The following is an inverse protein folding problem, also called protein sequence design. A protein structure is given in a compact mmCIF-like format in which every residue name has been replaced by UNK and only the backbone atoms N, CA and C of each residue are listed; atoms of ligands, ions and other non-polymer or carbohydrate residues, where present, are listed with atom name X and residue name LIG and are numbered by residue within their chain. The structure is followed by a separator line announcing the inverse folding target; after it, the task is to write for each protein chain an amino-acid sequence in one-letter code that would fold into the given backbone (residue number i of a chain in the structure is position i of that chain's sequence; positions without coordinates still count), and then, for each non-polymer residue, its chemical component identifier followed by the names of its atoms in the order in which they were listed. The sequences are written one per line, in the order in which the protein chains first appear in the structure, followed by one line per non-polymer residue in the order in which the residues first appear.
data_IF_762118517277
#
_entry.id   IF_762118517277
#
_cell.length_a   1.000
_cell.length_b   1.000
_cell.length_c   1.000
_cell.angle_alpha   90.00
_cell.angle_beta   90.00
_cell.angle_gamma   90.00
#
_symmetry.space_group_name_H-M   'P 1'
#
loop_
_entity.id
_entity.type
_entity.pdbx_description
1 polymer ?
#
# COMPACT_ATOMS: atom_id res chain seq x y z
N UNK A 1 -2.68 4.63 15.84
CA UNK A 1 -1.65 4.91 15.72
C UNK A 1 -0.87 3.65 14.72
N UNK A 2 -0.11 4.24 14.14
CA UNK A 2 0.38 3.15 12.91
C UNK A 2 2.15 3.41 13.23
N UNK A 3 2.31 2.19 12.23
CA UNK A 3 3.92 1.66 12.39
C UNK A 3 4.55 1.21 11.72
N UNK A 4 5.57 1.74 10.88
CA UNK A 4 6.24 1.66 9.67
C UNK A 4 7.66 1.41 9.84
N UNK A 5 8.49 0.31 9.64
CA UNK A 5 9.67 -0.15 9.72
C UNK A 5 10.49 -0.58 8.51
N UNK A 6 11.22 0.01 7.91
CA UNK A 6 12.43 -0.26 6.90
C UNK A 6 13.52 -0.92 7.28
N UNK A 7 14.12 -1.38 6.62
CA UNK A 7 15.35 -2.39 6.86
C UNK A 7 16.46 -0.84 6.07
N UNK A 8 17.59 -0.89 7.13
CA UNK A 8 18.83 0.16 6.80
C UNK A 8 19.28 0.44 5.63
N UNK A 9 18.75 -0.44 4.82
CA UNK A 9 19.25 -0.40 3.29
C UNK A 9 18.59 0.50 2.43
N UNK A 10 17.43 0.91 2.80
CA UNK A 10 16.61 2.69 2.47
C UNK A 10 16.89 3.52 2.92
N UNK A 11 17.58 3.50 4.38
CA UNK A 11 18.30 4.93 3.69
C UNK A 11 17.02 5.75 4.96
N UNK A 12 16.07 5.36 5.35
CA UNK A 12 15.44 6.18 6.59
C UNK A 12 15.61 6.27 7.64
N UNK A 13 16.54 7.35 8.39
CA UNK A 13 16.32 7.82 9.40
C UNK A 13 15.54 8.19 10.78
N UNK A 14 14.82 8.82 10.20
CA UNK A 14 13.63 9.83 10.72
C UNK A 14 12.48 9.84 10.00
N UNK A 15 11.10 10.19 10.51
CA UNK A 15 10.10 10.78 10.34
C UNK A 15 10.21 11.80 9.19
N UNK A 16 11.18 12.59 8.79
CA UNK A 16 11.46 13.66 7.78
C UNK A 16 11.52 13.09 6.92
N UNK A 17 12.78 11.87 6.85
CA UNK A 17 13.07 11.68 5.47
C UNK A 17 12.01 10.76 5.35
N UNK A 18 11.42 10.15 5.99
CA UNK A 18 10.47 9.62 5.47
C UNK A 18 9.10 10.14 4.57
N UNK A 19 8.37 11.17 5.51
CA UNK A 19 7.83 12.21 5.03
C UNK A 19 8.05 12.52 3.61
N UNK A 20 9.73 13.08 3.45
CA UNK A 20 10.17 13.67 2.41
C UNK A 20 9.82 12.59 1.09
N UNK A 21 10.36 11.51 1.36
CA UNK A 21 10.21 10.71 0.09
C UNK A 21 8.82 10.15 -0.36
N UNK A 22 7.83 10.10 0.68
CA UNK A 22 6.46 10.06 0.62
C UNK A 22 6.01 11.08 -0.73
N UNK A 23 6.14 12.38 0.06
CA UNK A 23 5.82 13.24 -0.97
C UNK A 23 6.64 13.25 -2.38
N UNK A 24 7.69 12.57 -2.53
CA UNK A 24 7.87 12.20 -3.64
C UNK A 24 7.34 11.15 -4.61
N UNK A 25 6.67 10.25 -4.15
CA UNK A 25 6.55 9.42 -4.48
C UNK A 25 7.66 7.89 -4.21
N UNK A 26 8.69 7.97 -3.53
CA UNK A 26 9.50 7.28 -3.22
C UNK A 26 8.86 5.69 -2.91
N UNK A 27 8.17 6.09 -1.34
CA UNK A 27 7.89 5.14 -0.58
C UNK A 27 6.42 4.46 -1.27
N UNK A 28 6.20 4.75 -2.72
CA UNK A 28 4.99 4.05 -3.88
C UNK A 28 5.79 2.97 -4.51
N UNK A 29 7.04 2.50 -5.03
CA UNK A 29 7.34 1.93 -5.58
C UNK A 29 7.84 0.27 -4.61
N UNK A 30 7.14 -0.19 -4.02
CA UNK A 30 7.69 -1.18 -3.38
C UNK A 30 6.85 -2.93 -3.60
N UNK A 31 5.53 -2.28 -4.10
CA UNK A 31 5.12 -3.43 -5.14
C UNK A 31 4.75 -4.11 -4.13
N UNK A 32 3.96 -3.73 -3.11
CA UNK A 32 3.47 -4.87 -2.26
C UNK A 32 2.16 -5.60 -2.29
N UNK A 33 1.14 -5.86 -1.79
CA UNK A 33 0.68 -7.26 -1.58
C UNK A 33 -0.85 -6.36 -2.39
N UNK A 34 -1.27 -5.64 -2.12
CA UNK A 34 -1.63 -4.17 -2.37
C UNK A 34 -1.59 -3.18 -3.50
N UNK A 35 -0.02 -3.24 -3.64
CA UNK A 35 0.62 -2.64 -4.83
C UNK A 35 1.14 -2.12 -4.37
N UNK A 36 1.54 -0.42 -5.04
CA UNK A 36 2.42 0.46 -4.74
C UNK A 36 1.84 1.45 -3.62
N UNK A 37 2.61 1.23 -2.50
CA UNK A 37 1.98 1.85 -1.55
C UNK A 37 3.02 2.53 0.28
N UNK A 38 2.55 2.98 0.85
CA UNK A 38 3.51 3.25 2.21
C UNK A 38 2.29 1.74 3.13
N UNK A 39 3.00 1.08 3.89
CA UNK A 39 2.91 -0.22 4.13
C UNK A 39 2.97 0.29 5.72
N UNK A 40 1.77 0.18 6.44
CA UNK A 40 2.21 0.22 7.79
C UNK A 40 1.00 -0.79 8.83
N UNK A 41 1.82 -0.60 10.11
CA UNK A 41 1.05 -2.08 11.03
C UNK A 41 0.65 -1.28 12.33
N UNK A 42 -0.85 -1.95 12.52
CA UNK A 42 -1.38 -1.45 13.60
C UNK A 42 -0.38 -1.69 15.06
N UNK A 43 0.40 -2.47 15.18
CA UNK A 43 1.21 -3.16 16.06
C UNK A 43 2.58 -3.29 15.83
N UNK A 44 3.46 -2.56 16.49
CA UNK A 44 5.10 -2.04 16.30
C UNK A 44 5.87 -3.30 16.69
N UNK A 45 5.42 -4.34 17.07
CA UNK A 45 6.11 -5.59 16.82
C UNK A 45 5.79 -6.44 15.91
N UNK A 46 4.69 -6.16 14.61
CA UNK A 46 4.49 -6.73 13.41
C UNK A 46 5.13 -6.04 12.56
N UNK A 47 5.43 -4.82 13.09
CA UNK A 47 6.25 -3.69 12.21
C UNK A 47 7.71 -3.52 12.11
N UNK A 48 8.13 -4.09 12.71
CA UNK A 48 9.71 -4.45 13.51
C UNK A 48 9.76 -6.01 12.37
N UNK A 49 9.05 -6.66 12.49
CA UNK A 49 9.02 -8.59 11.43
C UNK A 49 9.28 -7.94 9.98
N UNK A 50 9.47 -6.23 9.34
CA UNK A 50 9.92 -5.52 8.24
C UNK A 50 11.11 -5.40 8.28
N UNK A 51 11.92 -5.03 9.30
CA UNK A 51 13.12 -4.17 9.19
C UNK A 51 14.06 -5.22 9.72
N UNK A 52 15.71 -5.37 9.27
CA UNK A 52 16.37 -6.15 9.34
C UNK A 52 17.58 -5.48 9.98
N UNK A 53 18.31 -5.95 11.26
CA UNK A 53 19.03 -5.53 11.94
C UNK A 53 19.48 -4.19 12.68
N UNK A 54 20.02 -4.24 13.55
CA UNK A 54 19.87 -3.05 14.38
C UNK A 54 19.70 -1.62 14.44
N UNK A 55 20.48 -1.03 12.89
CA UNK A 55 19.48 0.06 12.13
C UNK A 55 18.64 0.32 11.88
N UNK A 56 17.49 -0.65 11.82
CA UNK A 56 16.15 -0.26 11.40
C UNK A 56 15.71 0.73 12.17
N UNK A 57 14.83 1.54 11.24
CA UNK A 57 14.15 2.76 11.84
C UNK A 57 12.52 2.54 12.04
N UNK A 58 12.10 2.54 13.49
CA UNK A 58 10.57 2.48 12.87
C UNK A 58 9.96 4.01 13.08
N UNK A 59 8.78 4.07 12.18
CA UNK A 59 8.24 5.28 12.00
C UNK A 59 7.27 5.07 12.54
N UNK A 60 6.46 6.09 13.65
CA UNK A 60 5.25 5.92 14.11
C UNK A 60 4.49 6.69 13.46
N UNK A 61 3.00 6.65 13.08
CA UNK A 61 1.92 7.28 12.23
C UNK A 61 0.68 7.40 12.75
N UNK A 62 -0.33 9.10 12.63
CA UNK A 62 -1.45 8.67 13.45
C UNK A 62 -2.77 9.41 11.67
N UNK A 63 -3.46 8.51 11.10
CA UNK A 63 -4.44 8.78 9.99
C UNK A 63 -4.70 10.52 10.07
N UNK A 64 -4.38 11.11 9.31
CA UNK A 64 -5.40 12.21 9.58
C UNK A 64 -6.95 12.02 9.41
N UNK A 65 -7.37 13.13 9.66
CA UNK A 65 -8.82 13.16 9.64
C UNK A 65 -9.78 13.14 8.74
N UNK A 66 -8.75 13.49 7.56
CA UNK A 66 -9.43 13.25 6.19
C UNK A 66 -9.29 12.19 5.24
N UNK A 67 -8.49 11.63 6.07
CA UNK A 67 -7.97 10.65 5.26
C UNK A 67 -9.12 9.36 4.79
N UNK A 68 -9.27 8.97 3.44
CA UNK A 68 -10.58 8.09 3.24
C UNK A 68 -10.34 6.85 3.12
N UNK A 69 -10.73 6.58 4.12
CA UNK A 69 -10.31 4.68 4.41
C UNK A 69 -11.29 3.91 3.98
N UNK A 70 -11.35 2.78 3.30
CA UNK A 70 -11.80 1.08 2.67
C UNK A 70 -11.43 0.04 3.46
N UNK A 71 -11.83 -0.51 3.77
CA UNK A 71 -11.25 -1.87 4.04
C UNK A 71 -11.04 -2.94 2.82
N UNK A 72 -10.13 -3.70 2.69
CA UNK A 72 -9.55 -4.58 1.87
C UNK A 72 -10.88 -5.27 1.33
N UNK A 73 -11.83 -5.91 2.21
CA UNK A 73 -12.90 -6.48 1.53
C UNK A 73 -13.93 -5.98 0.80
N UNK A 74 -14.11 -4.67 1.51
CA UNK A 74 -15.31 -3.42 0.65
C UNK A 74 -14.84 -2.80 -1.18
N UNK A 75 -13.21 -3.14 -0.65
CA UNK A 75 -12.52 -2.47 -1.95
C UNK A 75 -12.33 -3.57 -2.90
N UNK A 76 -12.20 -5.16 -2.62
CA UNK A 76 -12.62 -6.14 -3.51
C UNK A 76 -14.09 -6.50 -4.31
N UNK A 77 -15.32 -5.94 -3.35
CA UNK A 77 -16.19 -6.54 -3.68
C UNK A 77 -16.69 -4.95 -5.18
N UNK A 78 -16.29 -3.81 -4.46
CA UNK A 78 -16.58 -2.51 -5.57
C UNK A 78 -15.66 -3.00 -6.90
N UNK A 79 -14.37 -3.29 -6.62
CA UNK A 79 -13.47 -3.66 -7.93
C UNK A 79 -14.30 -4.85 -8.90
N UNK A 80 -15.01 -5.55 -8.22
CA UNK A 80 -15.43 -6.81 -9.07
C UNK A 80 -16.88 -6.33 -9.57
N UNK A 81 -17.78 -5.16 -9.01
CA UNK A 81 -18.95 -5.07 -9.76
C UNK A 81 -18.46 -3.83 -10.58
N UNK A 82 -17.44 -2.92 -10.18
CA UNK A 82 -16.59 -2.23 -11.33
C UNK A 82 -16.38 -2.85 -12.28
N UNK A 83 -15.93 -3.92 -12.41
CA UNK A 83 -14.98 -4.59 -13.50
C UNK A 83 -16.71 -5.03 -14.07
N UNK A 84 -17.55 -5.78 -13.93
CA UNK A 84 -18.54 -6.45 -14.73
C UNK A 84 -19.33 -5.33 -15.47
N UNK A 85 -19.26 -3.90 -15.11
CA UNK A 85 -20.00 -2.70 -15.45
C UNK A 85 -18.65 -1.92 -16.52
N UNK A 86 -17.29 -2.60 -16.70
CA UNK A 86 -16.50 -2.11 -17.32
C UNK A 86 -15.07 -2.52 -17.72
N UNK A 87 -15.93 -4.01 -18.22
CA UNK A 87 -14.46 -5.19 -18.52
C UNK A 87 -13.86 -4.60 -19.25
N UNK A 88 -13.89 -3.57 -20.23
CA UNK A 88 -12.30 -3.49 -21.30
C UNK A 88 -11.63 -2.05 -20.54
N UNK A 89 -12.11 -1.45 -19.67
CA UNK A 89 -11.30 -0.67 -18.62
C UNK A 89 -10.70 -1.67 -17.54
N UNK A 90 -10.78 -2.71 -17.10
CA UNK A 90 -10.31 -3.20 -15.68
C UNK A 90 -9.43 -3.50 -16.56
N UNK A 91 -9.73 -4.33 -17.86
CA UNK A 91 -8.47 -5.10 -18.02
C UNK A 91 -7.35 -4.64 -18.64
N UNK A 92 -7.99 -3.43 -19.04
CA UNK A 92 -6.37 -2.29 -19.58
C UNK A 92 -5.50 -2.19 -18.15
N UNK A 93 -5.91 -1.90 -17.56
CA UNK A 93 -5.49 -1.22 -16.08
C UNK A 93 -4.47 -2.96 -15.87
N UNK A 94 -5.02 -3.69 -15.70
CA UNK A 94 -4.76 -5.31 -15.11
C UNK A 94 -3.48 -5.45 -16.15
N UNK A 95 -3.47 -5.40 -17.66
CA UNK A 95 -2.35 -5.62 -18.51
C UNK A 95 -1.22 -4.58 -18.30
N UNK A 96 -1.65 -3.24 -17.87
CA UNK A 96 -0.65 -1.80 -17.64
C UNK A 96 -0.20 -2.64 -16.61
N UNK A 97 -0.73 -2.64 -15.68
CA UNK A 97 -0.19 -3.55 -14.29
C UNK A 97 0.84 -4.41 -14.65
N UNK A 98 0.26 -5.35 -15.40
CA UNK A 98 1.02 -6.40 -15.96
C UNK A 98 2.62 -6.49 -16.79
N UNK A 99 2.26 -5.21 -17.73
CA UNK A 99 3.14 -5.00 -18.63
C UNK A 99 4.47 -4.23 -18.11
N UNK A 100 4.31 -3.67 -16.45
CA UNK A 100 4.86 -2.88 -15.94
C UNK A 100 5.86 -3.35 -14.75
N UNK A 101 5.40 -4.76 -14.28
CA UNK A 101 5.95 -5.52 -13.19
C UNK A 101 6.30 -6.82 -13.29
N UNK A 102 5.72 -7.53 -14.92
CA UNK A 102 6.06 -8.56 -15.62
C UNK A 102 5.04 -9.29 -15.39
N UNK A 103 4.90 -10.84 -15.75
CA UNK A 103 3.69 -11.55 -15.90
C UNK A 103 3.81 -11.99 -14.17
N UNK A 104 4.72 -12.26 -13.53
CA UNK A 104 4.76 -12.56 -12.01
C UNK A 104 4.15 -11.62 -10.86
N UNK A 105 3.88 -10.57 -11.59
CA UNK A 105 3.53 -9.53 -10.22
C UNK A 105 2.07 -9.52 -10.43
N UNK A 106 1.79 -10.04 -9.42
CA UNK A 106 0.21 -10.36 -9.08
C UNK A 106 -0.98 -10.14 -9.93
N UNK A 107 -1.81 -10.40 -9.31
CA UNK A 107 -3.36 -10.22 -10.24
C UNK A 107 -3.73 -8.90 -9.40
N UNK A 108 -5.01 -8.78 -9.65
CA UNK A 108 -5.80 -7.53 -8.97
C UNK A 108 -5.34 -7.58 -7.76
N UNK A 109 -4.59 -8.28 -6.53
CA UNK A 109 -3.96 -8.12 -5.40
C UNK A 109 -3.01 -6.92 -5.45
N UNK A 110 -2.33 -6.60 -6.27
CA UNK A 110 -1.32 -5.73 -6.44
C UNK A 110 -1.71 -4.48 -7.30
N UNK A 111 -3.05 -4.61 -7.87
CA UNK A 111 -3.54 -3.54 -8.29
C UNK A 111 -4.82 -2.19 -7.46
N UNK A 112 -5.10 -3.05 -6.22
CA UNK A 112 -5.81 -2.53 -5.44
C UNK A 112 -5.80 -1.35 -5.15
N UNK A 113 -4.45 -0.54 -5.32
CA UNK A 113 -3.81 1.18 -4.72
C UNK A 113 -4.44 2.09 -5.97
N UNK A 114 -4.82 1.38 -7.39
CA UNK A 114 -4.58 1.75 -7.86
C UNK A 114 -6.47 1.60 -8.35
N UNK A 115 -7.08 0.97 -7.77
CA UNK A 115 -8.76 0.71 -7.82
C UNK A 115 -9.25 1.59 -6.65
N UNK A 116 -8.76 1.59 -5.50
CA UNK A 116 -9.13 2.40 -4.61
C UNK A 116 -8.64 4.07 -4.69
N UNK A 117 -7.53 4.29 -5.57
CA UNK A 117 -7.57 5.59 -6.17
C UNK A 117 -8.34 6.25 -7.09
N UNK A 118 -8.99 5.34 -7.59
CA UNK A 118 -9.81 5.33 -9.12
C UNK A 118 -10.71 5.65 -8.08
N UNK A 119 -11.52 4.78 -6.82
CA UNK A 119 -12.65 5.31 -6.23
C UNK A 119 -12.88 6.57 -5.66
N UNK A 120 -11.57 6.81 -5.01
CA UNK A 120 -11.25 8.38 -4.25
C UNK A 120 -11.56 8.19 -2.85
N UNK A 121 -10.12 7.22 -2.69
CA UNK A 121 -9.85 6.47 -1.61
C UNK A 121 -8.23 6.50 -1.24
N UNK A 122 -7.86 6.91 -0.72
CA UNK A 122 -6.17 7.24 -0.06
C UNK A 122 -5.78 6.11 0.93
N UNK A 123 -6.38 5.44 1.71
CA UNK A 123 -6.13 4.37 2.74
C UNK A 123 -7.07 3.10 2.52
N UNK A 124 -5.88 2.11 2.41
CA UNK A 124 -6.32 0.36 2.57
C UNK A 124 -6.32 0.23 4.23
N UNK A 125 -7.57 -0.62 4.66
CA UNK A 125 -7.55 -1.49 5.87
C UNK A 125 -7.52 -2.43 5.44
N UNK A 126 -6.03 -3.30 5.65
CA UNK A 126 -5.56 -4.61 5.54
C UNK A 126 -6.94 -5.65 6.28
N UNK A 127 -7.61 -6.68 5.82
CA UNK A 127 -8.54 -7.60 7.13
C UNK A 127 -6.89 -8.66 7.74
N UNK A 128 -5.64 -8.61 6.91
CA UNK A 128 -4.82 -9.06 7.62
C UNK A 128 -4.40 -8.82 9.36
N UNK A 129 -4.05 -9.63 10.56
CA UNK A 129 -4.02 -8.86 11.93
C UNK A 129 -2.60 -7.84 11.49
N UNK A 130 -3.19 -6.42 12.57
CA UNK A 130 -2.24 -5.86 12.40
C UNK A 130 -1.99 -4.65 11.17
N UNK A 131 -2.33 -5.31 9.88
CA UNK A 131 -2.36 -4.77 8.93
C UNK A 131 -3.55 -3.41 8.43
N UNK A 132 -2.64 -2.58 7.74
CA UNK A 132 -3.57 -1.62 7.21
C UNK A 132 -2.98 -0.83 5.61
#
# INVERSE_FOLDING_TARGET
MLFHTDSPSKKIPDAKTFSDQFMTGKQFQSGGIHGDGAYFAKDAEMSWGYGYGPKAAQIRAVLNSKAKVITERKLDSMIATWANKNPQAYNKIINCHQVYYGKNAGTHRGTRTIFAALFGYNVIRSDQAGGT
#
